data_IF_997700260473
#
_entry.id   IF_997700260473
#
_cell.length_a   1.000
_cell.length_b   1.000
_cell.length_c   1.000
_cell.angle_alpha   90.00
_cell.angle_beta   90.00
_cell.angle_gamma   90.00
#
_symmetry.space_group_name_H-M   'P 1'
#
loop_
_entity.id
_entity.type
_entity.pdbx_description
1 polymer ?
#
# COMPACT_ATOMS: atom_id res chain seq x y z
N UNK A 1 -35.23 51.87 15.89
CA UNK A 1 -36.66 50.96 14.51
C UNK A 1 -35.87 49.55 14.04
N UNK A 2 -34.51 49.49 14.16
CA UNK A 2 -33.42 48.39 13.11
C UNK A 2 -32.63 47.68 13.99
N UNK A 3 -32.10 47.72 15.41
CA UNK A 3 -31.32 47.15 16.52
C UNK A 3 -31.41 45.32 15.86
N UNK A 4 -32.38 44.88 15.83
CA UNK A 4 -32.91 42.92 15.01
C UNK A 4 -32.56 43.17 13.85
N UNK A 5 -31.93 43.93 12.88
CA UNK A 5 -31.59 43.51 11.37
C UNK A 5 -30.33 43.37 11.95
N UNK A 6 -29.48 44.37 12.57
CA UNK A 6 -27.86 44.70 12.44
C UNK A 6 -27.63 43.45 13.50
N UNK A 7 -28.50 42.97 14.32
CA UNK A 7 -27.77 41.52 15.12
C UNK A 7 -27.97 40.57 14.27
N UNK A 8 -29.11 40.31 13.37
CA UNK A 8 -28.85 39.09 12.30
C UNK A 8 -27.69 39.36 11.60
N UNK A 9 -27.33 40.39 11.10
CA UNK A 9 -26.77 40.25 9.51
C UNK A 9 -25.21 39.95 10.18
N UNK A 10 -24.76 40.24 11.89
CA UNK A 10 -23.89 39.68 12.29
C UNK A 10 -24.04 38.35 12.53
N UNK A 11 -25.10 37.81 13.11
CA UNK A 11 -25.08 36.68 13.36
C UNK A 11 -24.55 35.47 11.43
N UNK A 12 -25.76 36.22 11.04
CA UNK A 12 -25.48 35.61 9.70
C UNK A 12 -23.73 35.45 9.36
N UNK A 13 -23.21 36.13 8.84
CA UNK A 13 -21.29 36.61 8.68
C UNK A 13 -20.47 35.75 9.33
N UNK A 14 -21.04 35.68 10.95
CA UNK A 14 -20.23 34.96 11.98
C UNK A 14 -20.39 33.48 11.44
N UNK A 15 -21.31 32.87 11.55
CA UNK A 15 -22.09 31.68 10.77
C UNK A 15 -21.23 31.25 9.75
N UNK A 16 -21.73 31.97 8.55
CA UNK A 16 -20.93 31.69 7.18
C UNK A 16 -19.28 31.90 7.40
N UNK A 17 -18.52 32.34 8.24
CA UNK A 17 -17.19 32.09 8.44
C UNK A 17 -17.14 31.12 9.24
N UNK A 18 -17.51 30.71 10.27
CA UNK A 18 -17.52 29.56 10.56
C UNK A 18 -17.65 28.44 10.33
N UNK A 19 -18.57 28.46 8.73
CA UNK A 19 -18.62 26.99 8.14
C UNK A 19 -17.46 27.36 7.11
N UNK A 20 -17.41 28.64 6.74
CA UNK A 20 -15.71 28.79 5.88
C UNK A 20 -14.21 27.84 6.75
N UNK A 21 -14.24 28.55 7.91
CA UNK A 21 -13.27 27.38 8.92
C UNK A 21 -13.14 26.25 8.79
N UNK A 22 -14.48 25.49 9.19
CA UNK A 22 -14.57 24.16 9.20
C UNK A 22 -13.96 23.56 7.73
N UNK A 23 -14.77 24.26 6.99
CA UNK A 23 -14.41 23.62 5.37
C UNK A 23 -12.74 23.41 5.22
N UNK A 24 -12.00 24.38 5.45
CA UNK A 24 -10.75 24.85 5.67
C UNK A 24 -10.26 24.02 6.31
N UNK A 25 -10.77 23.06 7.10
CA UNK A 25 -9.42 22.39 8.25
C UNK A 25 -10.23 20.94 8.11
N UNK A 26 -11.19 20.98 7.24
CA UNK A 26 -11.52 19.22 6.61
C UNK A 26 -10.87 19.61 5.15
N UNK A 27 -10.60 20.32 4.61
CA UNK A 27 -9.79 20.25 3.53
C UNK A 27 -7.83 19.36 3.88
N UNK A 28 -7.47 20.79 4.85
CA UNK A 28 -6.52 20.49 5.29
C UNK A 28 -6.04 18.81 6.01
N UNK A 29 -6.84 18.78 6.65
CA UNK A 29 -6.87 17.25 7.52
C UNK A 29 -6.80 16.01 6.51
N UNK A 30 -7.64 16.66 5.29
CA UNK A 30 -8.03 15.32 3.78
C UNK A 30 -6.51 15.17 3.34
N UNK A 31 -6.13 16.48 3.48
CA UNK A 31 -4.29 16.40 2.39
C UNK A 31 -3.42 16.16 3.75
N UNK A 32 -3.33 16.33 4.83
CA UNK A 32 -2.39 15.45 5.44
C UNK A 32 -2.68 14.32 5.69
N UNK A 33 -4.11 13.47 5.88
CA UNK A 33 -4.02 12.00 6.12
C UNK A 33 -3.86 11.80 4.90
N UNK A 34 -4.10 12.37 3.11
CA UNK A 34 -3.40 11.76 2.48
C UNK A 34 -1.80 11.70 2.11
N UNK A 35 -0.89 12.80 2.40
CA UNK A 35 -0.21 12.81 2.15
C UNK A 35 0.79 11.81 3.31
N UNK A 36 -0.04 11.32 4.30
CA UNK A 36 0.42 10.13 5.58
C UNK A 36 0.30 8.92 4.42
N UNK A 37 -1.19 8.57 4.12
CA UNK A 37 -1.66 7.78 3.66
C UNK A 37 -0.04 7.03 2.21
N UNK A 38 0.60 8.64 1.48
CA UNK A 38 1.00 8.11 0.75
C UNK A 38 2.51 7.91 1.76
N UNK A 39 3.03 7.76 2.41
CA UNK A 39 4.26 7.47 3.28
C UNK A 39 4.24 5.66 3.27
N UNK A 40 3.21 5.65 3.95
CA UNK A 40 2.89 3.47 3.95
C UNK A 40 2.48 3.37 3.01
N UNK A 41 1.77 3.31 1.66
CA UNK A 41 0.93 2.79 0.45
C UNK A 41 2.17 3.45 -0.71
N UNK A 42 2.75 4.52 -0.94
CA UNK A 42 2.78 4.99 -2.19
C UNK A 42 4.25 5.78 -1.94
N UNK A 43 5.19 4.74 -1.10
CA UNK A 43 6.52 6.04 -0.49
C UNK A 43 7.63 5.69 -1.86
N UNK A 44 7.41 4.75 -2.74
CA UNK A 44 8.19 5.07 -3.79
C UNK A 44 6.76 4.64 -5.33
N UNK A 45 6.60 5.48 -6.23
CA UNK A 45 6.18 4.74 -7.22
C UNK A 45 7.66 3.79 -8.25
N UNK A 46 8.77 4.05 -7.68
CA UNK A 46 10.00 2.90 -8.01
C UNK A 46 9.93 1.69 -7.46
N UNK A 47 9.54 1.88 -6.14
CA UNK A 47 8.93 0.48 -5.94
C UNK A 47 7.86 -0.53 -6.32
N UNK A 48 6.64 0.28 -7.34
CA UNK A 48 5.43 -0.56 -7.62
C UNK A 48 6.39 -1.05 -8.81
N UNK A 49 7.04 -0.28 -9.71
CA UNK A 49 8.38 -0.51 -10.53
C UNK A 49 8.60 -2.07 -10.29
N UNK A 50 9.44 -1.36 -9.23
CA UNK A 50 10.56 -2.61 -9.07
C UNK A 50 9.60 -3.68 -8.67
N UNK A 51 8.29 -4.22 -8.91
CA UNK A 51 7.34 -5.51 -8.26
C UNK A 51 6.83 -5.98 -9.48
N UNK A 52 6.83 -5.33 -10.58
CA UNK A 52 6.28 -5.97 -12.21
C UNK A 52 6.60 -6.67 -11.98
N UNK A 53 8.03 -7.86 -12.04
CA UNK A 53 8.22 -9.06 -12.43
C UNK A 53 7.60 -10.09 -11.48
N UNK A 54 7.04 -9.55 -10.23
CA UNK A 54 6.39 -10.26 -9.55
C UNK A 54 4.98 -10.52 -10.05
N UNK A 55 4.31 -9.46 -10.44
CA UNK A 55 3.29 -9.59 -11.25
C UNK A 55 3.12 -10.66 -12.39
N UNK A 56 4.20 -9.97 -13.34
CA UNK A 56 4.46 -10.82 -14.47
C UNK A 56 5.59 -10.85 -14.71
N UNK A 57 6.00 -12.21 -14.12
CA UNK A 57 7.94 -12.40 -14.60
C UNK A 57 7.84 -12.61 -16.03
N UNK A 58 7.34 -13.02 -16.87
CA UNK A 58 7.78 -13.44 -18.31
C UNK A 58 7.86 -12.35 -19.20
N UNK A 59 7.46 -10.71 -19.08
CA UNK A 59 6.94 -9.50 -19.36
C UNK A 59 7.73 -8.58 -18.65
N UNK A 60 8.64 -8.69 -17.56
CA UNK A 60 8.93 -8.11 -16.90
C UNK A 60 10.78 -8.60 -16.26
N UNK A 61 11.70 -7.73 -16.25
CA UNK A 61 12.82 -7.97 -15.56
C UNK A 61 13.08 -7.39 -14.22
N UNK A 62 13.66 -8.03 -12.84
CA UNK A 62 13.85 -7.30 -11.73
C UNK A 62 14.91 -6.80 -11.80
N UNK A 63 14.94 -5.89 -11.46
CA UNK A 63 16.54 -4.99 -10.89
C UNK A 63 16.79 -5.20 -9.55
N UNK A 64 18.20 -5.19 -9.78
CA UNK A 64 18.66 -5.47 -8.68
C UNK A 64 19.39 -6.63 -8.16
N UNK A 65 19.14 -7.76 -9.03
CA UNK A 65 19.63 -9.04 -8.68
C UNK A 65 20.63 -9.21 -8.33
N UNK A 66 21.74 -10.22 -8.05
CA UNK A 66 23.17 -10.92 -7.74
C UNK A 66 22.64 -11.52 -9.62
N UNK A 67 24.58 -11.93 -9.64
CA UNK A 67 24.68 -12.75 -11.46
C UNK A 67 23.92 -14.09 -10.97
N UNK A 68 23.96 -14.88 -9.60
CA UNK A 68 23.68 -16.07 -9.64
C UNK A 68 22.22 -15.74 -9.52
N UNK A 69 21.74 -15.04 -9.20
CA UNK A 69 20.17 -14.71 -9.12
C UNK A 69 19.66 -14.28 -10.49
N UNK A 70 19.88 -13.84 -11.78
CA UNK A 70 19.59 -13.70 -12.97
C UNK A 70 20.19 -14.62 -13.65
N UNK A 71 20.87 -15.45 -13.67
CA UNK A 71 20.73 -16.39 -14.08
C UNK A 71 19.47 -18.06 -13.67
N UNK A 72 19.26 -17.64 -12.61
CA UNK A 72 17.87 -18.71 -12.30
C UNK A 72 16.52 -17.88 -12.49
N UNK A 73 16.86 -16.55 -12.76
CA UNK A 73 15.60 -15.86 -13.39
C UNK A 73 15.24 -16.15 -14.85
N UNK A 74 16.30 -15.93 -15.80
CA UNK A 74 16.93 -16.35 -16.92
C UNK A 74 16.10 -18.00 -17.32
N UNK A 75 16.57 -19.03 -16.19
CA UNK A 75 15.93 -20.22 -16.66
C UNK A 75 14.76 -20.27 -16.37
N UNK A 76 14.25 -19.63 -14.93
CA UNK A 76 12.81 -19.73 -14.73
C UNK A 76 11.74 -19.57 -15.57
N UNK A 77 12.08 -17.92 -16.34
CA UNK A 77 10.92 -17.38 -17.25
C UNK A 77 11.55 -18.31 -19.03
N UNK A 78 12.53 -19.12 -19.06
CA UNK A 78 12.65 -19.83 -20.01
C UNK A 78 11.92 -21.18 -20.28
N UNK A 79 11.47 -21.00 -18.47
CA UNK A 79 10.56 -22.66 -18.72
C UNK A 79 9.11 -22.48 -19.24
N UNK A 80 9.02 -22.96 -20.46
CA UNK A 80 7.29 -23.16 -21.13
C UNK A 80 6.41 -23.61 -20.35
N UNK A 81 6.59 -24.73 -19.02
CA UNK A 81 5.62 -25.53 -18.36
C UNK A 81 5.91 -24.16 -17.15
N UNK A 82 6.72 -23.61 -16.16
CA UNK A 82 6.25 -22.89 -15.60
C UNK A 82 5.33 -21.47 -16.06
N UNK A 83 5.65 -20.92 -17.25
CA UNK A 83 4.82 -20.62 -18.30
C UNK A 83 3.80 -20.45 -18.33
N UNK A 84 2.74 -22.18 -18.02
CA UNK A 84 1.85 -22.50 -18.63
C UNK A 84 0.73 -22.82 -16.59
N UNK A 85 2.04 -22.80 -16.45
CA UNK A 85 1.34 -23.12 -14.80
C UNK A 85 0.67 -21.39 -14.28
N UNK A 86 1.72 -20.21 -15.02
CA UNK A 86 1.48 -19.13 -14.20
C UNK A 86 -0.04 -18.58 -14.96
N UNK A 87 -0.30 -19.19 -16.10
CA UNK A 87 -1.62 -18.85 -17.06
C UNK A 87 -2.73 -19.69 -16.35
N UNK A 88 -2.51 -20.50 -15.38
CA UNK A 88 -3.78 -21.43 -15.12
C UNK A 88 -3.83 -20.92 -13.62
N UNK A 89 -3.09 -20.25 -12.84
CA UNK A 89 -3.21 -20.43 -11.57
C UNK A 89 -3.54 -18.49 -10.96
N UNK A 90 -3.69 -18.53 -9.36
CA UNK A 90 -3.77 -17.58 -9.24
C UNK A 90 -2.64 -16.84 -8.82
N UNK A 91 -1.82 -15.43 -8.86
CA UNK A 91 -0.73 -15.24 -8.67
C UNK A 91 -0.10 -15.45 -7.22
N UNK A 92 -1.16 -16.00 -5.93
CA UNK A 92 -0.52 -16.02 -5.04
C UNK A 92 -0.77 -17.52 -5.12
N UNK A 93 -0.94 -18.80 -5.54
CA UNK A 93 -0.74 -20.27 -5.22
C UNK A 93 0.58 -20.56 -6.64
N UNK A 94 0.38 -19.50 -7.49
CA UNK A 94 2.09 -19.51 -8.81
C UNK A 94 3.00 -19.74 -7.66
N UNK A 95 3.06 -18.13 -7.47
CA UNK A 95 4.38 -17.95 -6.44
C UNK A 95 4.52 -19.68 -4.96
N UNK A 96 3.53 -20.12 -4.31
CA UNK A 96 3.51 -20.80 -3.65
C UNK A 96 3.88 -22.31 -4.02
N UNK A 97 3.49 -22.49 -5.20
CA UNK A 97 3.86 -24.07 -5.83
C UNK A 97 4.77 -23.66 -6.60
N UNK A 98 5.80 -23.04 -7.03
CA UNK A 98 7.02 -22.71 -7.61
C UNK A 98 8.10 -23.40 -6.83
N UNK A 99 8.67 -24.34 -7.78
CA UNK A 99 9.92 -25.30 -7.08
C UNK A 99 10.88 -24.66 -5.69
N UNK A 100 11.51 -25.46 -5.91
CA UNK A 100 12.56 -25.38 -4.49
C UNK A 100 13.75 -24.35 -5.29
N UNK A 101 13.76 -25.46 -6.36
CA UNK A 101 15.66 -24.78 -7.31
C UNK A 101 14.93 -23.18 -7.83
N UNK A 102 13.96 -22.76 -7.55
CA UNK A 102 13.66 -21.59 -7.88
C UNK A 102 13.37 -20.82 -6.48
N UNK A 103 13.67 -21.00 -5.33
CA UNK A 103 13.20 -20.56 -3.90
C UNK A 103 14.32 -19.39 -3.52
N UNK A 104 14.90 -18.85 -4.43
CA UNK A 104 15.39 -17.52 -4.08
C UNK A 104 14.47 -16.41 -4.54
N UNK A 105 13.82 -16.71 -5.72
CA UNK A 105 13.02 -15.66 -6.17
C UNK A 105 11.71 -15.94 -5.74
N UNK A 106 10.76 -17.04 -5.73
CA UNK A 106 10.02 -17.44 -4.60
C UNK A 106 10.32 -16.78 -3.46
N UNK A 107 10.84 -16.78 -2.68
CA UNK A 107 11.12 -15.77 -1.38
C UNK A 107 11.15 -14.21 -1.14
N UNK A 108 11.77 -13.76 -2.78
CA UNK A 108 11.77 -12.45 -2.74
C UNK A 108 10.15 -11.68 -3.30
N UNK A 109 9.58 -12.85 -4.35
CA UNK A 109 8.17 -12.29 -4.78
C UNK A 109 7.45 -12.51 -3.27
N UNK A 110 7.22 -13.37 -2.60
CA UNK A 110 6.47 -13.45 -1.24
C UNK A 110 6.37 -12.22 -0.59
N UNK A 111 8.01 -11.58 -0.24
CA UNK A 111 8.39 -10.55 0.78
C UNK A 111 7.25 -9.46 -0.40
N UNK A 112 7.13 -9.40 -1.62
CA UNK A 112 6.51 -7.97 -1.92
C UNK A 112 4.57 -8.40 -2.16
N UNK A 113 4.49 -9.81 -2.36
CA UNK A 113 3.17 -9.90 -2.05
C UNK A 113 2.34 -10.00 -0.82
N UNK A 114 3.72 -10.53 0.22
CA UNK A 114 3.22 -10.55 1.73
C UNK A 114 3.75 -9.21 2.18
N UNK A 115 3.51 -8.06 1.72
CA UNK A 115 3.83 -6.65 2.68
C UNK A 115 3.26 -6.83 3.90
N UNK A 116 3.59 -7.66 4.70
CA UNK A 116 3.57 -7.61 6.27
C UNK A 116 2.24 -7.00 6.71
N UNK A 117 1.19 -7.47 7.16
CA UNK A 117 0.06 -6.74 7.88
C UNK A 117 0.56 -5.80 9.13
N UNK A 118 1.91 -6.24 9.45
CA UNK A 118 2.88 -5.79 10.80
C UNK A 118 2.65 -4.40 11.11
N UNK A 119 3.03 -3.68 10.68
CA UNK A 119 2.27 -2.70 11.33
C UNK A 119 1.01 -2.30 12.15
N UNK A 120 -0.40 -1.78 11.12
CA UNK A 120 -1.77 -1.93 11.58
C UNK A 120 -2.27 -3.12 12.78
N UNK A 121 -2.08 -4.93 11.80
CA UNK A 121 -2.40 -5.86 12.70
C UNK A 121 -1.21 -6.11 13.62
N UNK A 122 -0.44 -5.82 13.90
CA UNK A 122 0.89 -5.85 15.18
C UNK A 122 0.24 -4.77 15.96
N UNK A 123 0.17 -3.65 15.71
CA UNK A 123 -0.41 -2.03 16.28
C UNK A 123 -1.61 -2.52 16.64
N UNK A 124 -2.57 -3.14 16.20
CA UNK A 124 -4.05 -2.97 16.89
C UNK A 124 -3.94 -4.43 17.71
N UNK A 125 -2.73 -5.84 17.61
CA UNK A 125 -2.34 -6.34 18.65
C UNK A 125 -1.58 -5.97 19.99
N UNK A 126 -0.66 -5.15 19.74
CA UNK A 126 -0.33 -5.03 20.99
C UNK A 126 -1.00 -3.43 21.73
N UNK A 127 -2.64 -3.08 20.73
CA UNK A 127 -3.40 -1.90 21.50
C UNK A 127 -4.14 -3.01 22.22
N UNK A 128 -4.10 -3.60 22.23
CA UNK A 128 -5.67 -4.68 22.36
C UNK A 128 -4.69 -5.82 23.61
N UNK A 129 -3.77 -5.92 23.91
CA UNK A 129 -2.41 -6.24 24.65
C UNK A 129 -2.68 -4.84 26.05
N UNK A 130 -1.82 -3.62 25.77
CA UNK A 130 -2.17 -2.50 26.03
C UNK A 130 -3.58 -2.30 27.14
N UNK A 131 -4.81 -2.60 26.23
CA UNK A 131 -5.82 -2.47 26.91
C UNK A 131 -6.85 -3.52 27.88
N UNK A 132 -6.02 -4.82 27.78
CA UNK A 132 -6.34 -5.29 28.46
C UNK A 132 -5.51 -4.99 30.22
N UNK A 133 -4.49 -4.76 30.20
CA UNK A 133 -3.63 -4.39 31.05
C UNK A 133 -3.89 -3.31 32.15
N UNK A 134 -4.97 -2.53 31.54
CA UNK A 134 -5.57 -1.02 31.85
C UNK A 134 -6.44 -1.38 32.88
N UNK A 135 -7.39 -2.58 33.00
CA UNK A 135 -8.18 -2.90 33.70
C UNK A 135 -7.58 -3.54 34.94
#
# INVERSE_FOLDING_TARGET
>A
MFENADKCVKTYKTEEQHVEVVYKTIEYHLAMLANNFKKYFFAQDNLIASYEWVRDPFQNTPGGLSTTEEEIFIDFTSSGEIKRQFCNETLFQFWAEVDDEFSALKTKAFRILLPFSTSYLCETGFSAVAALKTK
#
